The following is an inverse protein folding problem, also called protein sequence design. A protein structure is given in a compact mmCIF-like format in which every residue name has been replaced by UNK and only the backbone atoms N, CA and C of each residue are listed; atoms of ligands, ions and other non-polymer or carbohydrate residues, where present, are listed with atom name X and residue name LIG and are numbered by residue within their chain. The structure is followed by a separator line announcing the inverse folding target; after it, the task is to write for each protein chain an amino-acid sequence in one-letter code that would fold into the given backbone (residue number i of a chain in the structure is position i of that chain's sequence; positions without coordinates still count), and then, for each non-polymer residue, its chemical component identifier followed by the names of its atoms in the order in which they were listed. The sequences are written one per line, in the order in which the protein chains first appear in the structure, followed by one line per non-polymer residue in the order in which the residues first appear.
data_IF_704012335466
#
_entry.id   IF_704012335466
#
_cell.length_a   1.000
_cell.length_b   1.000
_cell.length_c   1.000
_cell.angle_alpha   90.00
_cell.angle_beta   90.00
_cell.angle_gamma   90.00
#
_symmetry.space_group_name_H-M   'P 1'
#
loop_
_entity.id
_entity.type
_entity.pdbx_description
1 polymer ?
#
# COMPACT_ATOMS: atom_id res chain seq x y z
N UNK A 1 -22.77 -17.98 13.92
CA UNK A 1 -21.54 -16.49 14.16
C UNK A 1 -20.89 -16.74 13.09
N UNK A 2 -21.00 -15.42 12.79
CA UNK A 2 -20.32 -14.98 11.06
C UNK A 2 -18.97 -14.69 11.20
N UNK A 3 -18.05 -15.28 10.92
CA UNK A 3 -16.52 -15.17 11.31
C UNK A 3 -16.40 -13.54 11.28
N UNK A 4 -15.42 -12.77 12.10
CA UNK A 4 -15.31 -11.33 11.86
C UNK A 4 -14.75 -11.20 10.60
N UNK A 5 -15.12 -10.31 9.52
CA UNK A 5 -14.70 -9.99 8.31
C UNK A 5 -13.30 -9.83 8.41
N UNK A 6 -12.17 -10.46 8.06
CA UNK A 6 -10.86 -10.64 7.95
C UNK A 6 -10.53 -9.53 6.35
N UNK A 7 -10.48 -8.13 7.55
CA UNK A 7 -9.61 -6.65 6.98
C UNK A 7 -8.37 -6.99 6.49
N UNK A 8 -8.51 -7.55 4.83
CA UNK A 8 -7.12 -8.11 3.97
C UNK A 8 -7.41 -6.74 3.10
N UNK A 9 -5.71 -7.07 2.80
CA UNK A 9 -6.02 -5.89 2.01
C UNK A 9 -4.85 -6.41 1.09
N UNK A 10 -4.67 -6.08 -0.22
CA UNK A 10 -3.70 -6.10 -1.09
C UNK A 10 -2.60 -5.17 -1.19
N UNK A 11 -1.14 -5.32 -2.22
CA UNK A 11 -0.60 -3.78 -2.23
C UNK A 11 0.51 -4.57 -3.18
N UNK A 12 0.53 -4.22 -4.66
CA UNK A 12 1.52 -3.83 -5.49
C UNK A 12 2.19 -3.25 -5.91
N UNK A 13 3.65 -3.08 -5.56
CA UNK A 13 4.76 -1.77 -6.24
C UNK A 13 5.18 -2.30 -7.29
N UNK A 14 5.31 -1.42 -8.18
CA UNK A 14 5.75 -1.35 -9.62
C UNK A 14 7.15 -0.67 -9.63
N UNK A 15 8.26 -0.65 -9.32
CA UNK A 15 9.12 -0.22 -9.64
C UNK A 15 9.93 -0.06 -10.80
N UNK A 16 10.49 0.83 -11.42
CA UNK A 16 11.41 0.99 -12.45
C UNK A 16 12.53 2.35 -12.36
N UNK A 17 13.71 2.10 -13.30
CA UNK A 17 14.68 3.55 -13.23
C UNK A 17 13.97 3.73 -14.98
N UNK A 18 13.69 5.42 -14.78
CA UNK A 18 13.62 5.74 -16.05
C UNK A 18 14.52 5.87 -16.92
N UNK A 19 15.01 5.66 -18.00
CA UNK A 19 15.71 5.57 -18.94
C UNK A 19 17.26 4.50 -18.39
N UNK A 20 17.25 3.69 -17.44
CA UNK A 20 18.00 2.98 -17.08
C UNK A 20 19.23 3.68 -15.76
N UNK A 21 18.63 5.03 -15.87
CA UNK A 21 18.62 6.01 -14.67
C UNK A 21 19.15 5.54 -13.18
N UNK A 22 20.33 5.32 -12.46
CA UNK A 22 19.96 5.03 -11.47
C UNK A 22 19.44 6.05 -10.48
N UNK A 23 19.74 6.85 -10.63
CA UNK A 23 18.70 8.29 -9.81
C UNK A 23 17.49 8.75 -10.08
N UNK A 24 17.40 7.91 -11.68
CA UNK A 24 15.26 8.06 -11.96
C UNK A 24 14.92 7.14 -11.17
N UNK A 25 14.42 6.97 -10.28
CA UNK A 25 13.66 6.06 -9.47
C UNK A 25 12.20 6.87 -9.76
N UNK A 26 11.29 5.73 -10.27
CA UNK A 26 9.80 5.27 -10.32
C UNK A 26 9.19 4.23 -9.95
N UNK A 27 8.27 4.48 -9.01
CA UNK A 27 7.38 3.51 -8.09
C UNK A 27 6.03 3.85 -8.56
N UNK A 28 5.10 2.95 -8.91
CA UNK A 28 3.38 2.82 -8.52
C UNK A 28 3.40 2.04 -7.99
N UNK A 29 2.13 2.46 -6.98
CA UNK A 29 1.60 1.63 -5.89
C UNK A 29 -0.13 1.32 -6.12
N UNK A 30 -0.50 0.26 -5.99
CA UNK A 30 -1.82 0.34 -6.58
C UNK A 30 -2.05 -0.69 -4.90
N UNK A 31 -2.85 -0.23 -3.93
CA UNK A 31 -3.65 -0.76 -2.76
C UNK A 31 -5.12 -0.75 -2.81
N UNK A 32 -5.49 -1.93 -1.86
CA UNK A 32 -6.87 -2.00 -1.80
C UNK A 32 -7.34 -2.31 -0.30
N UNK A 33 -7.80 -2.48 0.61
CA UNK A 33 -8.12 -2.51 1.78
C UNK A 33 -9.87 -2.66 1.94
N UNK A 34 -10.04 -4.05 1.98
CA UNK A 34 -11.51 -4.51 2.02
C UNK A 34 -12.23 -4.56 0.75
N UNK A 35 -13.14 -4.31 0.63
CA UNK A 35 -14.18 -3.99 -0.11
C UNK A 35 -13.76 -2.23 -0.64
N UNK A 36 -13.11 -1.98 -0.40
CA UNK A 36 -12.93 0.03 -0.62
C UNK A 36 -12.20 -0.08 -2.09
N UNK A 37 -12.42 0.86 -2.44
CA UNK A 37 -11.56 1.32 -3.65
C UNK A 37 -10.18 1.08 -3.70
N UNK A 38 -10.06 0.86 -4.88
CA UNK A 38 -8.51 0.56 -5.47
C UNK A 38 -7.53 2.03 -5.08
N UNK A 39 -6.58 2.61 -4.70
CA UNK A 39 -6.02 3.46 -4.11
C UNK A 39 -4.61 3.24 -5.37
N UNK A 40 -4.26 4.42 -5.79
CA UNK A 40 -2.93 4.38 -6.71
C UNK A 40 -1.76 5.56 -6.22
N UNK A 41 -0.73 5.15 -6.07
CA UNK A 41 0.05 6.92 -6.01
C UNK A 41 1.32 6.57 -6.30
N UNK A 42 1.90 7.57 -7.19
CA UNK A 42 3.11 7.32 -7.98
C UNK A 42 4.20 8.10 -7.00
N UNK A 43 5.21 7.67 -7.04
CA UNK A 43 6.45 8.46 -5.59
C UNK A 43 7.90 7.98 -6.58
N UNK A 44 9.03 8.85 -6.14
CA UNK A 44 10.03 8.85 -6.82
C UNK A 44 11.18 8.97 -6.22
N UNK A 45 11.17 8.10 -5.00
CA UNK A 45 12.45 7.90 -3.88
C UNK A 45 12.05 6.95 -3.04
N UNK A 46 12.83 6.40 -2.38
CA UNK A 46 13.00 5.39 -1.75
C UNK A 46 12.25 5.69 -0.21
N UNK A 47 12.66 7.03 0.56
CA UNK A 47 11.50 7.26 1.39
C UNK A 47 10.47 7.76 1.26
N UNK A 48 9.73 8.30 0.17
CA UNK A 48 8.27 8.28 -0.22
C UNK A 48 7.72 6.71 0.17
N UNK A 49 8.37 5.88 -1.00
CA UNK A 49 7.77 4.79 -1.24
C UNK A 49 7.45 3.79 0.40
N UNK A 50 8.50 4.30 1.35
CA UNK A 50 8.42 3.57 2.72
C UNK A 50 7.09 4.29 3.48
N UNK A 51 6.97 5.99 3.52
CA UNK A 51 6.10 6.56 4.06
C UNK A 51 4.88 6.05 3.48
N UNK A 52 4.73 5.57 2.02
CA UNK A 52 4.00 5.38 1.52
C UNK A 52 3.07 4.11 1.85
N UNK A 53 4.31 3.12 2.03
CA UNK A 53 3.56 1.21 2.14
C UNK A 53 3.25 1.83 4.21
N UNK A 54 4.28 2.29 4.82
CA UNK A 54 3.94 2.41 6.57
C UNK A 54 2.39 3.42 6.20
N UNK A 55 1.62 4.14 5.32
CA UNK A 55 0.57 4.75 5.84
C UNK A 55 -0.60 3.83 5.61
N UNK A 56 -0.23 2.75 4.33
CA UNK A 56 -1.05 1.88 4.14
C UNK A 56 -1.38 0.56 5.34
N UNK A 57 0.18 0.12 5.84
CA UNK A 57 0.10 -0.69 6.65
C UNK A 57 -0.62 0.10 8.03
N UNK A 58 -0.48 1.13 8.67
CA UNK A 58 -0.97 1.53 9.77
C UNK A 58 -2.56 1.80 9.75
N UNK A 59 -2.66 2.00 8.16
CA UNK A 59 -4.77 2.11 8.06
C UNK A 59 -5.03 0.75 7.70
N UNK A 60 -4.13 -0.06 7.32
CA UNK A 60 -4.94 -1.72 7.33
C UNK A 60 -4.77 -2.02 8.89
N UNK A 61 -4.17 -1.94 9.66
CA UNK A 61 -4.14 -2.42 11.04
C UNK A 61 -4.93 -1.65 12.00
N UNK A 62 -5.73 0.16 11.50
CA UNK A 62 -6.24 0.23 12.62
C UNK A 62 -7.82 0.14 12.04
N UNK A 63 -7.89 -0.89 12.03
CA UNK A 63 -9.62 -1.71 12.14
C UNK A 63 -9.98 -1.80 13.10
N UNK A 64 -11.20 -1.84 13.49
CA UNK A 64 -11.93 -2.45 14.67
C UNK A 64 -10.81 -3.04 15.40
N UNK A 65 -10.28 -3.44 16.17
CA UNK A 65 -9.72 -4.60 16.78
C UNK A 65 -10.59 -4.91 17.94
N UNK A 66 -11.44 -5.49 17.10
CA UNK A 66 -12.71 -6.86 18.26
C UNK A 66 -11.66 -7.74 18.12
N UNK A 67 -10.78 -7.67 20.18
CA UNK A 67 -10.31 -8.72 21.03
C UNK A 67 -11.72 -9.18 21.27
N UNK A 68 -11.94 -10.85 20.81
CA UNK A 68 -12.88 -11.79 20.90
C UNK A 68 -11.91 -12.46 22.38
#
# INVERSE_FOLDING_TARGET
MEPPEVRAGSMVLRAWLEGGDPDALRVRIFCTIGTGDARTVAVTSPEAVHEAVQSWLDELGSGPMTFS
#
